data_IF_541685627879
#
_entry.id   IF_541685627879
#
_cell.length_a   1.000
_cell.length_b   1.000
_cell.length_c   1.000
_cell.angle_alpha   90.00
_cell.angle_beta   90.00
_cell.angle_gamma   90.00
#
_symmetry.space_group_name_H-M   'P 1'
#
loop_
_entity.id
_entity.type
_entity.pdbx_description
1 polymer ?
#
# COMPACT_ATOMS: atom_id res chain seq x y z
N UNK A 1 -10.65 84.33 -14.53
CA UNK A 1 -11.10 83.22 -14.05
C UNK A 1 -10.55 82.28 -15.42
N UNK A 2 -10.06 81.47 -15.12
CA UNK A 2 -9.98 80.37 -16.43
C UNK A 2 -9.89 78.96 -15.89
N UNK A 3 -11.32 78.40 -16.38
CA UNK A 3 -11.56 76.85 -16.05
C UNK A 3 -10.79 76.20 -17.19
N UNK A 4 -10.15 74.57 -16.71
CA UNK A 4 -9.61 73.66 -17.51
C UNK A 4 -10.31 72.89 -17.03
N UNK A 5 -10.73 72.38 -18.57
CA UNK A 5 -11.50 70.96 -19.30
C UNK A 5 -10.79 69.91 -19.10
N UNK A 6 -11.05 68.95 -18.44
CA UNK A 6 -10.23 67.86 -18.01
C UNK A 6 -11.09 66.69 -19.33
N UNK A 7 -10.17 65.83 -20.22
CA UNK A 7 -10.70 64.98 -20.92
C UNK A 7 -11.10 63.40 -20.72
N UNK A 8 -12.37 63.00 -20.69
CA UNK A 8 -13.08 61.88 -20.69
C UNK A 8 -12.28 60.53 -21.57
N UNK A 9 -12.17 59.60 -19.93
CA UNK A 9 -11.92 58.07 -20.37
C UNK A 9 -12.74 57.65 -21.38
N UNK A 10 -12.11 56.66 -22.12
CA UNK A 10 -12.39 56.01 -23.44
C UNK A 10 -13.00 54.87 -22.86
N UNK A 11 -14.05 53.77 -22.59
CA UNK A 11 -13.77 52.32 -22.61
C UNK A 11 -13.22 51.80 -23.29
N UNK A 12 -12.73 51.06 -22.18
CA UNK A 12 -11.64 50.06 -23.69
C UNK A 12 -12.36 48.71 -23.85
N UNK A 13 -12.92 48.46 -24.92
CA UNK A 13 -13.26 47.31 -25.98
C UNK A 13 -13.27 46.03 -24.76
N UNK A 14 -13.99 45.12 -24.77
CA UNK A 14 -13.51 43.98 -24.13
C UNK A 14 -13.18 42.98 -25.51
N UNK A 15 -11.84 42.26 -25.03
CA UNK A 15 -11.58 41.76 -25.93
C UNK A 15 -12.13 39.86 -25.49
N UNK A 16 -12.76 39.32 -26.80
CA UNK A 16 -13.15 38.10 -26.77
C UNK A 16 -12.17 37.22 -26.70
N UNK A 17 -12.88 36.32 -25.26
CA UNK A 17 -11.95 35.18 -25.15
C UNK A 17 -11.66 33.81 -26.19
N UNK A 18 -10.54 33.35 -26.39
CA UNK A 18 -10.54 32.56 -27.67
C UNK A 18 -11.04 31.24 -27.01
N UNK A 19 -11.46 30.43 -27.45
CA UNK A 19 -12.28 28.57 -27.02
C UNK A 19 -11.30 28.40 -26.45
N UNK A 20 -11.46 27.44 -25.61
CA UNK A 20 -10.17 26.57 -24.74
C UNK A 20 -9.67 25.82 -26.29
N UNK A 21 -8.45 25.46 -26.39
CA UNK A 21 -8.15 24.78 -27.34
C UNK A 21 -8.27 22.61 -26.62
N UNK A 22 -8.63 22.12 -27.04
CA UNK A 22 -9.16 20.68 -26.10
C UNK A 22 -7.58 19.89 -26.95
N UNK A 23 -7.28 20.25 -25.88
CA UNK A 23 -5.49 19.32 -25.47
C UNK A 23 -6.09 18.28 -24.81
N UNK A 24 -6.65 16.62 -25.22
CA UNK A 24 -6.53 15.42 -24.79
C UNK A 24 -5.72 15.39 -23.44
N UNK A 25 -6.45 15.25 -22.08
CA UNK A 25 -5.80 14.89 -21.16
C UNK A 25 -5.87 13.27 -20.57
N UNK A 26 -3.97 13.19 -20.42
CA UNK A 26 -4.14 11.53 -19.60
C UNK A 26 -4.98 11.20 -18.87
N UNK A 27 -5.89 10.09 -19.34
CA UNK A 27 -6.49 9.03 -18.31
C UNK A 27 -5.40 8.22 -17.53
N UNK A 28 -5.88 8.11 -16.31
CA UNK A 28 -5.05 7.43 -15.41
C UNK A 28 -6.08 6.33 -14.77
N UNK A 29 -6.16 4.86 -14.84
CA UNK A 29 -7.05 3.80 -14.25
C UNK A 29 -6.54 3.58 -12.55
N UNK A 30 -6.97 3.89 -11.60
CA UNK A 30 -6.37 3.35 -10.40
C UNK A 30 -6.53 1.28 -10.44
N UNK A 31 -5.49 0.73 -9.90
CA UNK A 31 -5.80 -0.82 -10.53
C UNK A 31 -6.18 -1.26 -9.14
N UNK A 32 -6.43 -0.74 -8.22
CA UNK A 32 -6.98 -0.96 -6.78
C UNK A 32 -8.36 -0.98 -6.78
N UNK A 33 -8.84 0.00 -7.11
CA UNK A 33 -10.55 0.75 -7.01
C UNK A 33 -11.43 0.63 -8.67
N UNK A 34 -10.61 0.22 -9.80
CA UNK A 34 -10.81 0.22 -11.09
C UNK A 34 -11.72 2.00 -11.55
N UNK A 35 -11.26 3.15 -10.51
CA UNK A 35 -11.91 4.29 -10.79
C UNK A 35 -11.02 4.92 -11.88
N UNK A 36 -11.70 5.34 -12.98
CA UNK A 36 -10.59 6.74 -13.71
C UNK A 36 -10.38 7.67 -13.09
N UNK A 37 -9.10 7.40 -13.08
CA UNK A 37 -8.47 9.37 -12.38
C UNK A 37 -8.56 10.47 -13.57
N UNK A 38 -9.65 11.71 -13.74
CA UNK A 38 -9.12 13.12 -14.62
C UNK A 38 -7.78 13.68 -13.87
N UNK A 39 -6.71 13.12 -15.08
CA UNK A 39 -5.37 14.11 -14.59
C UNK A 39 -5.63 15.88 -15.07
N UNK A 40 -5.65 16.97 -14.27
CA UNK A 40 -5.86 17.96 -14.63
C UNK A 40 -4.64 18.36 -14.09
N UNK A 41 -3.66 19.33 -15.33
CA UNK A 41 -2.53 20.09 -14.99
C UNK A 41 -2.82 20.93 -14.43
N UNK A 42 -2.77 21.63 -13.06
CA UNK A 42 -2.74 22.63 -11.79
C UNK A 42 -2.35 23.81 -13.17
N UNK A 43 -2.48 24.44 -13.86
CA UNK A 43 -2.46 25.87 -14.80
C UNK A 43 -1.36 26.75 -13.16
N UNK A 44 -0.09 27.18 -13.47
CA UNK A 44 0.49 28.08 -12.74
C UNK A 44 0.20 29.71 -12.27
N UNK A 45 -1.12 29.34 -12.00
CA UNK A 45 -2.25 30.37 -11.49
C UNK A 45 -1.46 31.10 -10.00
N UNK A 46 -0.23 32.62 -10.50
CA UNK A 46 0.13 32.93 -9.13
C UNK A 46 1.86 32.78 -9.08
N UNK A 47 2.60 32.15 -10.01
CA UNK A 47 3.83 32.53 -9.42
C UNK A 47 4.28 34.71 -9.97
N UNK A 48 4.01 34.93 -8.73
CA UNK A 48 4.54 36.94 -9.02
C UNK A 48 5.22 36.83 -8.02
N UNK A 49 6.23 36.74 -7.56
CA UNK A 49 7.10 36.76 -6.59
C UNK A 49 8.38 36.50 -7.03
N UNK A 50 9.41 36.83 -7.77
CA UNK A 50 10.77 36.53 -8.22
C UNK A 50 11.51 36.95 -7.39
N UNK A 51 11.71 36.35 -5.76
CA UNK A 51 13.32 36.75 -4.91
C UNK A 51 14.76 36.59 -5.64
N UNK A 52 14.93 38.21 -6.66
CA UNK A 52 16.25 37.72 -7.16
C UNK A 52 17.37 37.84 -5.81
N UNK A 53 18.02 36.99 -5.28
CA UNK A 53 19.34 36.99 -4.86
C UNK A 53 20.37 36.29 -5.77
N UNK A 54 21.01 37.25 -6.46
CA UNK A 54 22.25 36.85 -7.38
C UNK A 54 23.69 36.39 -6.63
N UNK A 55 24.07 35.33 -7.40
CA UNK A 55 25.76 34.74 -7.41
C UNK A 55 25.54 34.05 -8.07
N UNK A 56 26.91 33.91 -9.38
CA UNK A 56 26.97 33.13 -10.47
C UNK A 56 27.27 31.73 -9.75
N UNK A 57 26.21 30.81 -10.67
CA UNK A 57 26.86 29.82 -11.15
C UNK A 57 25.32 28.94 -11.83
N UNK A 58 25.58 28.16 -13.15
CA UNK A 58 25.19 27.69 -14.04
C UNK A 58 23.88 26.56 -13.08
N UNK A 59 22.98 27.26 -13.04
CA UNK A 59 21.69 26.34 -12.25
C UNK A 59 21.14 25.20 -13.01
N UNK A 60 21.04 24.68 -13.02
CA UNK A 60 20.29 23.42 -13.55
C UNK A 60 18.70 24.05 -12.96
N UNK A 61 17.90 24.84 -13.86
CA UNK A 61 16.50 25.15 -12.94
C UNK A 61 15.93 23.53 -12.64
N UNK A 62 15.40 23.19 -11.74
CA UNK A 62 14.54 22.50 -11.07
C UNK A 62 12.81 22.53 -11.82
N UNK A 63 12.15 21.93 -11.66
CA UNK A 63 11.10 21.49 -12.43
C UNK A 63 9.99 20.60 -11.69
N UNK A 64 8.93 21.59 -10.80
CA UNK A 64 8.06 21.12 -9.60
C UNK A 64 6.42 20.82 -10.21
N UNK A 65 6.58 19.58 -10.53
CA UNK A 65 5.34 18.67 -10.91
C UNK A 65 3.87 18.92 -10.29
N UNK A 66 3.08 19.47 -10.46
CA UNK A 66 1.79 19.25 -9.61
C UNK A 66 0.86 18.86 -10.36
N UNK A 67 0.22 17.61 -9.82
CA UNK A 67 -1.00 16.89 -10.13
C UNK A 67 -2.07 16.89 -8.76
N UNK A 68 -2.91 17.22 -9.70
CA UNK A 68 -4.69 17.22 -8.91
C UNK A 68 -5.45 15.96 -9.70
N UNK A 69 -5.40 14.91 -8.94
CA UNK A 69 -5.78 13.93 -9.17
C UNK A 69 -7.46 13.97 -8.27
N UNK A 70 -8.49 14.09 -8.97
CA UNK A 70 -10.31 14.31 -8.67
C UNK A 70 -10.80 12.98 -9.16
N UNK A 71 -10.93 11.98 -8.27
CA UNK A 71 -11.92 10.89 -8.29
C UNK A 71 -13.70 11.57 -8.50
N UNK A 72 -14.19 11.21 -9.59
CA UNK A 72 -15.50 11.63 -9.37
C UNK A 72 -16.10 11.10 -7.87
N UNK A 73 -16.63 12.14 -7.47
CA UNK A 73 -17.13 12.03 -6.40
C UNK A 73 -16.38 12.32 -4.76
N UNK A 74 -15.09 12.44 -5.01
CA UNK A 74 -14.12 12.60 -4.08
C UNK A 74 -13.53 13.65 -3.47
N UNK A 75 -12.90 14.06 -2.84
CA UNK A 75 -12.13 15.06 -2.33
C UNK A 75 -10.74 15.42 -2.70
N UNK A 76 -10.60 16.01 -3.65
CA UNK A 76 -9.20 16.66 -4.40
C UNK A 76 -7.85 15.65 -3.90
N UNK A 77 -6.87 14.63 -4.06
CA UNK A 77 -5.93 14.58 -3.74
C UNK A 77 -5.05 15.11 -4.72
N UNK A 78 -3.81 15.94 -4.12
CA UNK A 78 -2.84 16.68 -4.28
C UNK A 78 -1.67 15.73 -4.48
N UNK A 79 -1.17 15.74 -5.77
CA UNK A 79 0.62 14.88 -5.58
C UNK A 79 1.79 16.11 -6.15
N UNK A 80 2.33 16.09 -5.61
CA UNK A 80 3.78 16.31 -5.51
C UNK A 80 4.98 15.91 -6.29
N UNK A 81 5.49 15.81 -7.31
CA UNK A 81 6.75 14.87 -8.03
C UNK A 81 7.53 15.90 -8.02
N UNK A 82 8.43 15.83 -7.43
CA UNK A 82 9.87 16.22 -6.93
C UNK A 82 11.22 15.61 -7.90
N UNK A 83 10.96 16.00 -9.25
CA UNK A 83 12.15 15.78 -10.26
C UNK A 83 13.39 16.05 -9.97
N UNK A 84 14.63 15.13 -9.32
CA UNK A 84 15.68 15.20 -8.99
C UNK A 84 16.47 16.40 -8.56
N UNK A 85 16.90 16.56 -7.48
CA UNK A 85 17.77 17.32 -6.49
C UNK A 85 18.44 17.08 -5.01
N UNK A 86 19.31 17.16 -4.17
CA UNK A 86 19.75 16.51 -3.06
C UNK A 86 18.84 16.44 -2.06
N UNK A 87 18.57 15.86 -1.87
CA UNK A 87 17.77 14.73 -0.11
C UNK A 87 17.23 16.06 0.84
N UNK A 88 18.24 17.33 1.25
CA UNK A 88 17.96 18.70 1.99
C UNK A 88 17.12 19.23 1.48
N UNK A 89 17.34 19.31 0.16
CA UNK A 89 15.39 20.78 -0.09
C UNK A 89 14.64 19.89 -0.17
N UNK A 90 14.25 18.64 -0.66
CA UNK A 90 13.00 17.90 -0.52
C UNK A 90 11.97 18.41 0.73
N UNK A 91 13.63 17.92 1.93
CA UNK A 91 12.84 18.18 2.99
C UNK A 91 12.35 19.88 3.52
N UNK A 92 13.07 20.73 3.15
CA UNK A 92 12.92 21.82 3.22
C UNK A 92 11.52 22.55 2.18
N UNK A 93 11.10 21.35 1.71
CA UNK A 93 10.13 21.93 0.23
C UNK A 93 8.80 21.15 1.09
N UNK A 94 9.26 20.43 1.71
CA UNK A 94 8.16 19.61 2.48
C UNK A 94 7.56 20.87 4.07
N UNK A 95 7.94 20.99 4.61
CA UNK A 95 8.40 22.11 5.62
C UNK A 95 7.57 22.76 5.34
N UNK A 96 8.00 23.60 4.14
CA UNK A 96 7.26 24.47 3.24
C UNK A 96 5.69 24.79 3.36
N UNK A 97 5.45 23.15 3.06
CA UNK A 97 4.12 22.82 2.66
C UNK A 97 3.25 22.37 3.29
N UNK A 98 4.11 22.17 4.85
CA UNK A 98 3.12 21.59 6.47
C UNK A 98 3.33 22.84 6.59
N UNK A 99 3.83 24.13 6.70
CA UNK A 99 3.19 25.07 7.30
C UNK A 99 2.27 25.67 6.62
N UNK A 100 1.73 25.29 5.17
CA UNK A 100 0.76 25.55 4.63
C UNK A 100 -0.47 25.34 5.03
N UNK A 101 -0.70 23.97 5.71
CA UNK A 101 -1.92 23.16 6.41
C UNK A 101 -1.85 22.53 5.65
N UNK A 102 -0.90 21.89 4.83
CA UNK A 102 -1.04 20.58 3.78
C UNK A 102 -0.46 19.37 4.43
N UNK A 103 -1.50 18.56 5.00
CA UNK A 103 -0.89 17.20 5.57
C UNK A 103 -0.30 16.68 4.63
N UNK A 104 1.02 15.93 4.59
CA UNK A 104 1.93 15.12 4.12
C UNK A 104 2.26 14.18 4.40
N UNK A 105 1.90 13.19 3.82
CA UNK A 105 2.20 12.00 4.23
C UNK A 105 3.50 11.45 3.33
N UNK A 106 4.57 11.72 4.04
CA UNK A 106 6.02 11.83 3.02
C UNK A 106 6.28 10.46 3.52
N UNK A 107 5.73 9.55 2.72
CA UNK A 107 6.23 8.12 2.20
C UNK A 107 7.59 8.20 1.75
N UNK A 108 8.51 8.21 2.19
CA UNK A 108 9.92 8.80 2.09
C UNK A 108 9.85 6.60 1.30
N UNK A 109 9.85 6.53 -0.17
CA UNK A 109 9.72 5.44 -1.02
C UNK A 109 11.15 4.81 -0.73
N UNK A 110 11.52 3.55 -0.48
CA UNK A 110 12.93 3.51 -0.24
C UNK A 110 13.01 2.65 -1.37
N UNK A 111 14.58 2.85 -1.81
CA UNK A 111 15.25 2.31 -3.27
C UNK A 111 14.67 1.35 -3.36
N UNK A 112 14.52 0.55 -3.07
CA UNK A 112 13.82 -1.06 -3.74
C UNK A 112 13.02 -0.90 -4.97
N UNK A 113 12.30 0.07 -5.11
CA UNK A 113 11.34 0.63 -5.99
C UNK A 113 12.05 0.69 -7.49
N UNK A 114 13.30 0.93 -7.60
CA UNK A 114 13.54 1.81 -9.06
C UNK A 114 12.93 0.25 -10.28
N UNK A 115 12.48 -0.66 -9.68
CA UNK A 115 12.07 -2.04 -10.90
C UNK A 115 10.46 -1.39 -11.26
N UNK A 116 9.87 -1.13 -10.17
CA UNK A 116 8.92 -0.67 -10.72
C UNK A 116 8.70 0.65 -11.19
N UNK A 117 9.56 1.55 -11.09
CA UNK A 117 9.51 2.49 -11.58
C UNK A 117 10.36 2.82 -13.13
N UNK A 118 11.21 2.07 -13.23
CA UNK A 118 11.91 1.56 -14.43
C UNK A 118 10.82 0.78 -15.45
N UNK A 119 10.24 0.03 -15.19
CA UNK A 119 8.89 -0.60 -15.88
C UNK A 119 7.10 0.25 -15.81
N UNK A 120 7.09 0.82 -15.36
CA UNK A 120 6.00 2.50 -15.62
C UNK A 120 6.55 3.40 -16.41
N UNK A 121 8.23 3.60 -16.24
CA UNK A 121 8.68 4.55 -17.21
C UNK A 121 8.70 4.00 -18.57
N UNK A 122 9.27 2.81 -18.93
CA UNK A 122 9.39 2.23 -19.90
C UNK A 122 7.59 2.11 -20.62
N UNK A 123 6.83 1.72 -20.11
CA UNK A 123 5.82 1.91 -20.35
C UNK A 123 4.95 3.28 -20.54
N UNK A 124 5.25 4.08 -20.41
CA UNK A 124 4.74 5.34 -20.51
C UNK A 124 5.72 5.87 -21.76
N UNK A 125 7.39 5.64 -21.93
CA UNK A 125 7.74 5.58 -23.19
C UNK A 125 7.48 5.15 -24.19
N UNK A 126 6.91 3.84 -23.89
CA UNK A 126 6.68 2.89 -25.37
C UNK A 126 4.87 3.49 -25.81
N UNK A 127 4.28 3.83 -24.68
CA UNK A 127 2.88 4.09 -25.02
C UNK A 127 3.21 5.70 -25.80
N UNK A 128 3.98 6.37 -25.47
CA UNK A 128 4.42 8.15 -26.19
C UNK A 128 4.90 7.61 -27.59
N UNK A 129 5.56 6.50 -27.58
CA UNK A 129 5.97 6.25 -28.84
C UNK A 129 4.97 5.74 -30.05
N UNK A 130 4.11 4.72 -29.44
CA UNK A 130 2.88 4.34 -29.83
C UNK A 130 2.23 5.41 -30.69
N UNK A 131 1.99 6.51 -30.04
CA UNK A 131 1.30 7.69 -29.90
C UNK A 131 1.51 8.52 -31.32
N UNK A 132 2.95 8.96 -30.78
CA UNK A 132 3.95 9.52 -32.16
C UNK A 132 3.91 8.74 -33.56
N UNK A 133 4.23 7.72 -33.37
CA UNK A 133 4.07 7.00 -34.75
C UNK A 133 2.53 6.98 -35.27
N UNK A 134 1.60 6.82 -34.42
CA UNK A 134 0.11 6.85 -35.20
C UNK A 134 -0.51 8.18 -35.30
N UNK A 135 0.05 9.30 -34.85
CA UNK A 135 -0.11 10.85 -35.37
C UNK A 135 0.83 10.68 -36.46
N UNK A 136 1.97 10.03 -36.81
CA UNK A 136 2.34 10.39 -38.16
C UNK A 136 2.48 9.53 -39.09
N UNK A 137 1.58 8.41 -38.98
CA UNK A 137 0.76 8.02 -39.93
C UNK A 137 0.01 8.56 -40.68
N UNK A 138 -1.16 8.96 -39.90
CA UNK A 138 -2.55 9.62 -40.12
C UNK A 138 -3.16 11.19 -40.10
N UNK A 139 -2.09 12.03 -41.20
CA UNK A 139 -2.21 13.40 -41.13
C UNK A 139 -3.52 14.22 -41.10
N UNK A 140 -4.40 12.92 -41.22
CA UNK A 140 -6.20 13.48 -41.82
C UNK A 140 -7.12 13.49 -40.38
N UNK A 141 -6.22 13.36 -38.86
CA UNK A 141 -7.01 13.22 -38.32
C UNK A 141 -8.15 11.85 -38.13
N UNK A 142 -7.53 11.18 -36.64
CA UNK A 142 -8.48 9.71 -36.34
C UNK A 142 -9.56 10.53 -35.41
N UNK A 143 -10.48 9.97 -35.35
CA UNK A 143 -11.67 9.68 -34.13
C UNK A 143 -10.90 9.33 -32.62
N UNK A 144 -11.12 9.97 -31.81
CA UNK A 144 -10.74 9.29 -30.32
C UNK A 144 -10.83 7.71 -30.37
N UNK A 145 -11.95 7.16 -30.51
CA UNK A 145 -11.97 5.95 -30.34
C UNK A 145 -11.25 5.30 -31.17
N UNK A 146 -11.05 5.53 -32.72
CA UNK A 146 -9.91 4.99 -33.58
C UNK A 146 -8.39 5.14 -33.01
N UNK A 147 -7.91 6.24 -32.65
CA UNK A 147 -6.62 6.72 -31.89
C UNK A 147 -6.24 5.68 -30.76
N UNK A 148 -7.54 5.22 -29.71
CA UNK A 148 -7.23 4.47 -28.61
C UNK A 148 -7.35 2.87 -29.05
N UNK A 149 -7.64 2.51 -29.88
CA UNK A 149 -7.73 1.11 -31.12
C UNK A 149 -6.27 1.62 -31.38
N UNK A 150 -6.10 1.74 -32.29
CA UNK A 150 -5.02 1.62 -32.65
C UNK A 150 -3.64 1.92 -32.37
N UNK A 151 -3.28 2.94 -30.98
CA UNK A 151 -2.70 3.03 -30.06
C UNK A 151 -2.68 1.24 -28.93
N UNK A 152 -3.88 0.83 -29.03
CA UNK A 152 -3.97 -0.70 -28.02
C UNK A 152 -3.06 -1.52 -28.85
N UNK A 153 -3.72 -1.79 -30.73
CA UNK A 153 -3.26 -2.60 -30.80
C UNK A 153 -1.51 -2.35 -31.34
N UNK A 154 -1.19 -1.13 -31.34
CA UNK A 154 0.75 -0.96 -31.72
C UNK A 154 1.26 -1.26 -30.48
N UNK A 155 0.38 -1.53 -29.21
CA UNK A 155 1.28 -1.50 -27.92
C UNK A 155 1.00 -3.41 -27.89
N UNK A 156 -0.13 -3.61 -27.91
CA UNK A 156 0.10 -5.08 -27.44
C UNK A 156 1.33 -5.30 -28.77
N UNK A 157 1.54 -5.02 -30.19
CA UNK A 157 2.13 -5.56 -30.78
C UNK A 157 3.58 -5.23 -30.26
N UNK A 158 4.24 -4.30 -29.80
CA UNK A 158 5.13 -3.32 -29.28
C UNK A 158 5.45 -4.27 -27.80
N UNK A 159 4.38 -4.67 -27.09
CA UNK A 159 4.45 -5.07 -25.59
C UNK A 159 4.43 -6.72 -25.93
N UNK A 160 4.07 -7.18 -27.19
CA UNK A 160 4.93 -8.51 -27.21
C UNK A 160 6.50 -8.38 -27.31
N UNK A 161 6.87 -7.99 -25.97
CA UNK A 161 7.83 -8.81 -24.53
C UNK A 161 7.80 -10.35 -25.27
N UNK A 162 9.70 -10.51 -25.84
CA UNK A 162 9.26 -12.10 -25.64
C UNK A 162 8.65 -12.83 -24.87
N UNK A 163 8.06 -13.89 -25.14
CA UNK A 163 7.34 -14.82 -24.12
C UNK A 163 8.45 -15.50 -23.62
N UNK A 164 8.95 -14.97 -22.88
CA UNK A 164 9.59 -15.39 -21.40
C UNK A 164 7.94 -15.32 -20.91
N UNK A 165 7.94 -16.41 -20.89
CA UNK A 165 6.51 -17.13 -21.30
C UNK A 165 5.13 -16.89 -20.17
N UNK A 166 4.07 -16.55 -19.67
CA UNK A 166 3.42 -16.21 -18.54
C UNK A 166 3.50 -16.83 -17.23
N UNK A 167 4.02 -18.62 -17.82
CA UNK A 167 4.33 -19.53 -16.75
C UNK A 167 6.03 -18.91 -16.02
N UNK A 168 6.62 -18.56 -16.83
CA UNK A 168 8.07 -17.70 -15.79
C UNK A 168 7.33 -16.95 -15.35
N UNK A 169 6.93 -15.78 -15.82
CA UNK A 169 6.65 -14.89 -15.08
C UNK A 169 5.77 -15.06 -13.57
N UNK A 170 4.26 -16.54 -13.61
CA UNK A 170 4.22 -16.85 -12.35
C UNK A 170 4.88 -17.34 -11.87
N UNK A 171 6.17 -18.68 -12.33
CA UNK A 171 6.92 -19.25 -11.67
C UNK A 171 7.85 -17.82 -10.43
N UNK A 172 8.63 -16.92 -10.96
CA UNK A 172 9.48 -15.95 -10.52
C UNK A 172 8.24 -15.09 -9.28
N UNK A 173 7.35 -14.79 -9.79
CA UNK A 173 5.76 -14.37 -8.64
C UNK A 173 5.75 -15.34 -7.53
N UNK A 174 5.98 -17.02 -7.46
CA UNK A 174 6.02 -17.92 -6.75
C UNK A 174 7.01 -18.02 -6.01
N UNK A 175 8.45 -17.59 -6.50
CA UNK A 175 9.57 -17.90 -5.63
C UNK A 175 10.02 -16.60 -5.36
N UNK A 176 9.83 -15.29 -5.52
CA UNK A 176 9.43 -14.19 -4.65
C UNK A 176 8.39 -14.62 -3.94
N UNK A 177 7.44 -14.70 -3.24
CA UNK A 177 6.97 -15.44 -2.21
C UNK A 177 7.28 -16.11 -1.37
N UNK A 178 7.71 -17.31 -2.27
CA UNK A 178 8.48 -18.55 -1.22
C UNK A 178 9.52 -17.67 -0.26
N UNK A 179 10.70 -16.51 -1.16
CA UNK A 179 11.63 -16.22 -0.75
C UNK A 179 11.08 -15.34 0.25
N UNK A 180 10.03 -14.40 0.30
CA UNK A 180 9.45 -13.73 1.18
C UNK A 180 8.97 -14.25 3.03
N UNK A 181 8.51 -15.28 2.38
CA UNK A 181 7.95 -16.29 3.80
C UNK A 181 9.21 -16.79 4.68
N UNK A 182 9.94 -17.26 3.62
CA UNK A 182 11.44 -17.64 4.27
C UNK A 182 12.16 -16.44 4.97
N UNK A 183 11.92 -15.33 4.46
CA UNK A 183 13.11 -14.41 5.31
C UNK A 183 11.61 -14.02 6.39
N UNK A 184 10.48 -13.95 6.53
CA UNK A 184 9.50 -13.74 7.50
C UNK A 184 9.67 -14.76 8.76
N UNK A 185 9.96 -15.56 7.91
CA UNK A 185 10.27 -17.06 9.51
C UNK A 185 11.86 -16.74 9.80
N UNK A 186 12.73 -16.25 9.16
CA UNK A 186 14.06 -16.17 9.94
C UNK A 186 13.98 -14.53 10.42
N UNK A 187 12.76 -13.85 10.74
CA UNK A 187 12.76 -12.85 11.53
C UNK A 187 12.70 -13.07 12.98
N UNK A 188 13.40 -11.61 13.36
CA UNK A 188 13.46 -11.65 15.19
C UNK A 188 11.97 -12.27 15.69
N UNK A 189 10.59 -11.67 15.20
CA UNK A 189 9.45 -12.18 15.97
C UNK A 189 9.43 -13.55 15.51
N UNK A 190 9.71 -14.94 15.16
CA UNK A 190 9.71 -15.91 14.95
C UNK A 190 11.18 -16.68 15.35
N UNK A 191 10.83 -17.47 16.58
CA UNK A 191 11.45 -18.65 17.43
C UNK A 191 11.88 -19.94 16.96
N UNK A 192 13.18 -19.93 16.55
CA UNK A 192 13.57 -21.48 16.41
C UNK A 192 13.04 -22.79 17.94
N UNK A 193 12.94 -23.75 17.20
CA UNK A 193 12.92 -24.92 18.56
C UNK A 193 13.98 -24.69 19.58
N UNK A 194 15.18 -24.12 19.19
CA UNK A 194 16.18 -24.22 19.95
C UNK A 194 15.87 -22.80 21.08
N UNK A 195 15.73 -21.66 20.63
CA UNK A 195 15.34 -20.31 21.25
C UNK A 195 14.06 -20.59 22.20
N UNK A 196 13.00 -21.16 21.43
CA UNK A 196 11.51 -21.35 22.35
C UNK A 196 11.74 -22.41 23.53
N UNK A 197 13.11 -23.33 23.45
CA UNK A 197 12.79 -24.38 24.54
C UNK A 197 14.02 -23.67 25.45
N UNK A 198 14.83 -22.28 25.51
CA UNK A 198 15.62 -21.53 26.24
C UNK A 198 14.33 -20.67 27.28
N UNK A 199 13.54 -20.35 26.24
CA UNK A 199 12.00 -19.01 26.77
C UNK A 199 11.36 -19.94 27.48
N UNK A 200 10.53 -21.28 27.27
CA UNK A 200 9.77 -22.12 27.99
C UNK A 200 10.58 -23.13 29.05
N UNK A 201 11.61 -22.88 29.10
CA UNK A 201 12.60 -23.75 30.61
C UNK A 201 12.49 -25.51 30.02
N UNK A 202 12.30 -25.54 28.73
CA UNK A 202 11.64 -27.08 28.46
C UNK A 202 13.04 -27.63 27.89
N UNK A 203 13.11 -29.24 27.34
CA UNK A 203 13.97 -29.47 26.26
C UNK A 203 13.09 -29.56 25.44
N UNK A 204 14.41 -28.90 23.90
CA UNK A 204 13.75 -29.28 22.78
C UNK A 204 13.41 -30.15 22.18
N UNK A 205 13.36 -31.17 22.28
CA UNK A 205 12.24 -32.53 22.10
C UNK A 205 11.13 -31.98 22.64
N UNK A 206 11.14 -31.51 23.75
CA UNK A 206 9.59 -31.24 24.12
C UNK A 206 9.08 -30.44 23.29
N UNK A 207 9.70 -29.66 23.11
CA UNK A 207 9.25 -28.08 21.93
C UNK A 207 8.63 -29.17 21.11
N UNK A 208 9.72 -29.80 20.18
CA UNK A 208 9.00 -30.54 18.97
C UNK A 208 8.07 -31.39 19.11
N UNK A 209 7.82 -32.22 20.07
CA UNK A 209 6.46 -32.93 20.79
C UNK A 209 5.96 -32.18 20.84
N UNK A 210 5.33 -30.79 21.78
CA UNK A 210 4.23 -29.77 22.31
C UNK A 210 3.42 -29.55 20.38
N UNK A 211 4.48 -29.15 19.35
CA UNK A 211 4.12 -28.71 18.18
C UNK A 211 3.46 -29.88 17.21
N UNK A 212 3.77 -31.35 17.62
CA UNK A 212 3.38 -32.19 17.04
C UNK A 212 1.86 -33.11 17.58
N UNK A 213 1.64 -32.75 18.97
CA UNK A 213 0.23 -32.58 19.25
C UNK A 213 -0.24 -31.25 19.40
N UNK A 214 0.08 -30.29 18.25
CA UNK A 214 -0.74 -29.30 18.51
C UNK A 214 -1.04 -28.38 19.32
N UNK A 215 0.17 -28.41 20.73
CA UNK A 215 -0.28 -27.66 21.90
C UNK A 215 0.63 -26.68 21.52
N UNK A 216 1.51 -26.42 20.32
CA UNK A 216 2.40 -25.37 20.72
C UNK A 216 2.34 -24.95 18.74
N UNK A 217 1.83 -23.56 18.95
CA UNK A 217 1.54 -23.43 17.06
C UNK A 217 2.77 -22.71 16.76
N UNK A 218 3.33 -23.61 15.49
CA UNK A 218 4.71 -22.93 14.46
C UNK A 218 3.90 -23.38 13.06
N UNK A 219 4.61 -22.66 12.27
CA UNK A 219 5.26 -23.04 10.99
C UNK A 219 6.13 -23.74 10.17
N UNK A 220 5.93 -24.50 9.70
CA UNK A 220 7.11 -24.92 8.84
C UNK A 220 7.66 -23.95 7.91
N UNK A 221 9.28 -24.05 8.09
CA UNK A 221 9.91 -23.13 6.83
C UNK A 221 9.80 -24.38 5.60
N UNK A 222 9.40 -23.36 4.56
CA UNK A 222 9.71 -24.28 3.32
C UNK A 222 10.90 -24.55 2.81
N UNK A 223 11.10 -26.19 2.21
CA UNK A 223 12.29 -26.65 1.84
C UNK A 223 12.90 -27.30 2.79
N UNK A 224 13.32 -26.73 4.04
CA UNK A 224 14.03 -27.16 5.04
C UNK A 224 13.02 -27.65 6.26
N UNK A 225 11.68 -27.30 6.40
CA UNK A 225 11.30 -28.62 7.24
C UNK A 225 11.50 -28.11 9.15
N UNK A 226 12.45 -26.88 9.05
CA UNK A 226 12.70 -26.62 10.27
C UNK A 226 10.98 -25.75 10.57
N UNK A 227 10.75 -25.71 12.06
CA UNK A 227 9.50 -25.13 12.43
C UNK A 227 9.95 -23.58 12.89
N UNK A 228 9.56 -22.96 12.84
CA UNK A 228 9.43 -21.43 13.32
C UNK A 228 8.22 -20.82 14.08
N UNK A 229 8.21 -20.60 15.59
CA UNK A 229 7.26 -20.67 16.45
C UNK A 229 6.92 -18.95 16.66
N UNK A 230 6.23 -18.43 16.39
CA UNK A 230 5.76 -17.02 16.47
C UNK A 230 5.98 -16.36 17.74
N UNK A 231 6.60 -15.74 18.29
CA UNK A 231 7.34 -14.85 19.94
C UNK A 231 5.50 -15.05 20.90
N UNK A 232 5.01 -14.89 20.65
CA UNK A 232 3.79 -14.83 21.09
C UNK A 232 2.78 -15.61 21.27
N UNK A 233 3.20 -17.17 20.84
CA UNK A 233 2.77 -18.14 20.50
C UNK A 233 3.22 -19.27 21.83
N UNK A 234 4.16 -18.68 22.32
CA UNK A 234 4.94 -18.96 23.44
C UNK A 234 4.23 -18.35 24.83
N UNK A 235 3.63 -17.84 24.52
CA UNK A 235 2.45 -17.43 26.10
C UNK A 235 2.16 -18.07 26.43
N UNK A 236 1.53 -18.50 27.45
CA UNK A 236 1.45 -19.69 28.47
C UNK A 236 -0.39 -19.42 28.56
N UNK A 237 -1.03 -18.39 27.80
CA UNK A 237 -2.64 -18.09 27.51
C UNK A 237 -3.03 -18.96 25.95
N UNK A 238 -1.61 -19.01 25.28
CA UNK A 238 -1.79 -19.62 24.07
C UNK A 238 -1.28 -21.01 23.61
N UNK A 239 -0.52 -21.40 24.56
CA UNK A 239 0.14 -22.24 24.31
C UNK A 239 -0.17 -23.71 25.56
N UNK A 240 -0.33 -25.02 25.30
CA UNK A 240 -0.71 -26.22 25.58
C UNK A 240 -2.58 -26.32 25.13
N UNK A 241 -3.49 -25.93 25.63
CA UNK A 241 -4.38 -25.95 25.97
C UNK A 241 -5.36 -25.87 24.77
N UNK A 242 -4.94 -24.20 24.80
CA UNK A 242 -5.53 -23.27 23.62
C UNK A 242 -5.65 -23.43 22.52
N UNK A 243 -4.04 -23.31 22.71
CA UNK A 243 -3.76 -24.17 20.81
C UNK A 243 -4.12 -25.44 20.37
N UNK A 244 -4.29 -26.28 21.42
CA UNK A 244 -4.76 -27.41 20.99
C UNK A 244 -6.61 -27.02 20.30
N UNK A 245 -7.16 -26.32 21.22
CA UNK A 245 -8.78 -26.17 21.44
C UNK A 245 -8.40 -25.31 19.82
N UNK A 246 -8.14 -24.53 19.69
CA UNK A 246 -7.78 -24.02 18.32
C UNK A 246 -7.57 -25.05 16.33
N UNK A 247 -6.54 -25.84 16.75
CA UNK A 247 -6.68 -26.62 16.29
C UNK A 247 -7.30 -28.14 15.66
N UNK A 248 -8.20 -28.15 16.80
CA UNK A 248 -9.63 -28.99 16.97
C UNK A 248 -10.50 -28.39 16.65
N UNK A 249 -10.78 -27.05 16.64
CA UNK A 249 -11.72 -26.52 16.06
C UNK A 249 -12.03 -26.31 14.55
N UNK A 250 -11.43 -26.56 13.66
CA UNK A 250 -11.55 -26.67 12.50
C UNK A 250 -10.19 -27.64 12.18
N UNK A 251 -10.52 -29.01 12.02
CA UNK A 251 -9.65 -30.15 11.48
C UNK A 251 -9.29 -29.94 9.90
N UNK A 252 -8.36 -30.01 9.60
CA UNK A 252 -7.65 -30.12 8.39
C UNK A 252 -7.26 -28.58 7.62
N UNK A 253 -7.56 -27.48 8.62
CA UNK A 253 -6.93 -26.07 8.32
C UNK A 253 -5.55 -26.02 8.35
N UNK A 254 -4.75 -25.67 7.15
CA UNK A 254 -2.97 -25.43 7.17
C UNK A 254 -2.78 -24.45 8.51
N UNK A 255 -1.39 -24.72 8.72
CA UNK A 255 -0.95 -23.73 10.04
C UNK A 255 -0.83 -22.28 8.93
N UNK A 256 -0.36 -21.91 8.08
CA UNK A 256 -0.45 -20.74 7.61
C UNK A 256 -1.47 -20.08 7.25
N UNK A 257 -2.92 -20.66 7.49
CA UNK A 257 -4.74 -20.37 7.72
C UNK A 257 -4.89 -19.75 8.76
N UNK A 258 -4.41 -20.84 10.24
CA UNK A 258 -4.83 -20.41 11.21
C UNK A 258 -3.52 -19.14 11.73
N UNK A 259 -2.02 -19.07 11.41
CA UNK A 259 -1.55 -18.26 11.15
C UNK A 259 -2.30 -16.86 10.93
N UNK A 260 -2.42 -16.85 9.62
CA UNK A 260 -2.95 -15.69 8.69
C UNK A 260 -4.12 -14.92 9.73
N UNK A 261 -5.28 -16.02 10.08
CA UNK A 261 -6.71 -15.94 11.32
C UNK A 261 -5.64 -15.35 12.44
N UNK A 262 -5.45 -15.49 13.45
CA UNK A 262 -4.47 -14.99 14.40
C UNK A 262 -3.94 -13.87 14.79
N UNK A 263 -3.22 -13.78 13.17
CA UNK A 263 -2.29 -12.45 13.35
C UNK A 263 -3.00 -11.49 12.39
N UNK A 264 -4.07 -11.53 12.00
CA UNK A 264 -4.99 -10.40 11.22
C UNK A 264 -5.98 -9.41 12.33
N UNK A 265 -6.19 -8.79 12.20
CA UNK A 265 -7.54 -7.94 12.77
C UNK A 265 -8.38 -8.04 12.70
N UNK A 266 -9.35 -8.78 13.84
CA UNK A 266 -10.69 -9.07 12.98
C UNK A 266 -11.90 -8.21 13.71
N UNK A 267 -13.10 -7.51 12.66
CA UNK A 267 -14.06 -6.34 13.15
C UNK A 267 -14.81 -7.13 14.20
N UNK A 268 -15.08 -8.35 14.19
CA UNK A 268 -15.99 -8.65 15.13
C UNK A 268 -15.13 -9.32 16.84
N UNK A 269 -13.96 -8.95 17.16
CA UNK A 269 -13.07 -8.79 17.81
C UNK A 269 -12.54 -7.10 18.41
N UNK A 270 -13.52 -6.37 17.65
CA UNK A 270 -13.13 -4.86 17.52
C UNK A 270 -11.58 -4.71 17.26
N UNK A 271 -11.41 -5.02 16.31
CA UNK A 271 -10.31 -5.00 15.91
C UNK A 271 -8.89 -5.37 16.20
N UNK A 272 -9.19 -6.31 17.20
CA UNK A 272 -7.63 -6.63 18.10
C UNK A 272 -7.58 -7.63 16.93
N UNK A 273 -6.07 -8.32 17.03
CA UNK A 273 -6.06 -10.01 16.34
C UNK A 273 -6.21 -10.86 17.37
N UNK A 274 -6.76 -11.78 17.24
CA UNK A 274 -7.27 -12.44 17.86
C UNK A 274 -6.27 -13.66 18.93
N UNK A 275 -5.01 -13.84 18.65
CA UNK A 275 -3.71 -13.99 19.49
C UNK A 275 -3.68 -12.76 20.79
N UNK A 276 -4.22 -11.55 20.09
CA UNK A 276 -3.95 -10.70 21.38
C UNK A 276 -5.32 -11.11 22.37
N UNK A 277 -6.40 -11.52 21.86
CA UNK A 277 -7.61 -11.66 23.15
C UNK A 277 -7.20 -13.36 24.06
N UNK A 278 -6.23 -13.81 23.24
CA UNK A 278 -5.52 -15.11 23.89
C UNK A 278 -4.74 -14.93 24.76
N UNK A 279 -3.50 -13.81 24.86
CA UNK A 279 -2.52 -13.70 25.53
C UNK A 279 -2.77 -13.70 27.02
N UNK A 280 -1.69 -13.81 28.14
CA UNK A 280 -1.93 -13.37 29.47
C UNK A 280 -1.73 -12.18 30.07
N UNK A 281 -2.38 -11.91 30.83
CA UNK A 281 -2.84 -10.50 31.23
C UNK A 281 -1.44 -9.69 31.91
N UNK A 282 -0.27 -10.63 32.21
CA UNK A 282 1.00 -10.35 32.14
C UNK A 282 1.86 -9.96 30.92
N UNK A 283 1.49 -10.20 29.61
CA UNK A 283 2.22 -10.12 28.49
C UNK A 283 1.72 -8.98 27.76
N UNK A 284 0.67 -8.12 28.14
CA UNK A 284 -0.14 -7.31 27.26
C UNK A 284 -0.06 -5.96 28.01
N UNK A 285 0.17 -5.30 26.83
CA UNK A 285 0.69 -3.69 27.21
C UNK A 285 -1.14 -3.21 27.61
N UNK A 286 -0.96 -1.99 28.54
CA UNK A 286 -1.90 -1.21 29.21
C UNK A 286 -3.20 -1.00 28.18
N UNK A 287 -2.39 -0.69 26.59
CA UNK A 287 -3.29 -0.22 25.71
C UNK A 287 -4.40 -1.52 25.30
N UNK A 288 -3.67 -2.67 24.78
CA UNK A 288 -3.52 -3.60 24.67
C UNK A 288 -5.17 -4.61 25.77
N UNK A 289 -4.68 -4.42 26.42
CA UNK A 289 -5.77 -4.56 28.05
C UNK A 289 -6.80 -4.38 27.77
N UNK A 290 -6.74 -2.30 28.19
CA UNK A 290 -8.08 -1.73 28.20
C UNK A 290 -8.60 -2.20 26.97
N UNK A 291 -8.37 -2.47 25.74
CA UNK A 291 -9.30 -2.83 24.29
C UNK A 291 -10.08 -4.27 24.31
N UNK A 292 -8.89 -5.58 25.20
CA UNK A 292 -9.60 -6.33 25.25
C UNK A 292 -10.50 -6.33 26.49
N UNK A 293 -10.55 -5.48 27.44
CA UNK A 293 -11.31 -5.73 28.71
C UNK A 293 -12.98 -4.56 28.38
N UNK A 294 -12.99 -3.84 26.95
CA UNK A 294 -13.75 -3.54 26.78
C UNK A 294 -14.49 -4.35 26.00
N UNK A 295 -13.83 -5.34 25.22
CA UNK A 295 -14.07 -6.27 24.12
C UNK A 295 -14.85 -7.17 25.03
N UNK A 296 -14.52 -7.60 26.36
CA UNK A 296 -14.90 -8.84 27.38
C UNK A 296 -16.31 -7.58 27.85
N UNK A 297 -16.03 -6.56 28.52
CA UNK A 297 -17.65 -6.11 28.69
C UNK A 297 -18.87 -5.82 27.63
N UNK A 298 -18.49 -5.70 26.36
CA UNK A 298 -19.42 -5.32 24.85
C UNK A 298 -20.01 -6.84 24.94
N UNK A 299 -19.14 -8.08 25.40
CA UNK A 299 -19.54 -9.60 24.72
C UNK A 299 -20.41 -10.38 26.16
N UNK A 300 -20.62 -9.05 27.40
CA UNK A 300 -21.66 -9.51 28.54
C UNK A 300 -20.78 -10.57 29.07
N UNK A 301 -19.30 -10.60 28.89
CA UNK A 301 -18.77 -12.11 29.17
C UNK A 301 -18.40 -12.11 31.23
N UNK A 302 -18.83 -13.16 31.79
CA UNK A 302 -18.33 -12.64 33.29
C UNK A 302 -17.03 -12.40 33.47
N UNK A 303 -16.98 -11.97 34.54
CA UNK A 303 -15.32 -11.72 34.90
C UNK A 303 -14.41 -12.85 35.06
N UNK A 304 -13.04 -12.66 34.43
CA UNK A 304 -12.39 -13.95 34.24
C UNK A 304 -12.49 -14.61 33.03
N UNK A 305 -13.98 -14.54 32.64
CA UNK A 305 -14.39 -15.50 31.18
C UNK A 305 -12.76 -15.54 30.23
N UNK A 306 -12.47 -16.98 29.66
CA UNK A 306 -11.63 -16.91 28.39
C UNK A 306 -12.26 -16.46 28.02
N UNK A 307 -11.52 -15.87 26.27
CA UNK A 307 -12.16 -15.06 24.75
C UNK A 307 -11.96 -16.23 24.00
N UNK A 308 -11.05 -17.59 24.50
CA UNK A 308 -11.02 -18.60 23.49
C UNK A 308 -12.44 -19.48 23.10
N UNK A 309 -13.24 -19.51 23.52
CA UNK A 309 -14.54 -19.95 23.02
C UNK A 309 -15.15 -18.79 21.81
N UNK A 310 -14.95 -17.66 22.26
CA UNK A 310 -15.43 -16.75 21.09
C UNK A 310 -14.24 -16.36 19.57
N UNK A 311 -13.23 -16.60 20.08
CA UNK A 311 -11.76 -16.99 19.17
C UNK A 311 -12.26 -18.12 18.11
N UNK A 312 -12.64 -18.91 19.02
CA UNK A 312 -13.03 -20.40 18.43
C UNK A 312 -13.98 -20.11 17.60
N UNK A 313 -15.43 -19.68 18.16
CA UNK A 313 -16.19 -19.44 17.03
C UNK A 313 -15.88 -18.43 15.70
N UNK A 314 -15.45 -17.61 16.07
CA UNK A 314 -14.83 -16.73 14.91
C UNK A 314 -13.80 -17.51 13.77
N UNK A 315 -13.07 -18.24 14.37
CA UNK A 315 -12.03 -19.28 13.66
C UNK A 315 -13.32 -19.77 12.49
N UNK A 316 -14.32 -20.99 13.50
CA UNK A 316 -15.09 -21.68 12.60
C UNK A 316 -15.82 -20.81 11.58
N UNK A 317 -16.17 -19.36 12.07
CA UNK A 317 -16.76 -18.93 10.90
C UNK A 317 -16.22 -18.34 9.44
N UNK A 318 -14.66 -17.48 9.80
CA UNK A 318 -13.76 -17.54 8.62
C UNK A 318 -14.21 -18.72 7.94
N UNK A 319 -13.42 -20.15 8.43
CA UNK A 319 -13.20 -21.33 7.89
C UNK A 319 -14.57 -21.66 7.23
N UNK A 320 -15.77 -21.57 7.44
CA UNK A 320 -17.19 -21.82 6.74
C UNK A 320 -16.93 -20.71 5.58
N UNK A 321 -16.75 -19.24 5.76
CA UNK A 321 -16.98 -18.60 4.86
C UNK A 321 -15.71 -19.01 3.20
N UNK A 322 -14.84 -19.54 3.76
CA UNK A 322 -13.84 -19.61 2.71
C UNK A 322 -14.10 -21.08 2.00
N UNK A 323 -14.44 -21.89 3.03
CA UNK A 323 -15.00 -23.39 2.16
C UNK A 323 -16.42 -22.97 0.89
N UNK A 324 -16.91 -21.95 1.28
CA UNK A 324 -17.76 -21.27 0.26
C UNK A 324 -17.54 -20.55 -1.45
N UNK A 325 -16.07 -20.01 -0.87
CA UNK A 325 -15.55 -18.95 -1.78
C UNK A 325 -14.91 -20.01 -3.03
#
# INVERSE_FOLDING_TARGET
MAGTSTPAKRPRSAQASAPPQSGFLPLIVDAHSGSILHVAPLRAANAGRTAKSGSGATTQGHELLYYELQAAGGAPVRYVVLLHGKRERAVDAARALADEGLAIDLDAVSHKEGARESLLRSLLEKTLASFKEIQGRHAGGLTEDELIREVGETLADKVSVSATSVEEGWQELLERGLRSKVAMLKSGPFKSTTQASELLGIGEPAVRKRIREQKLFALKVPGDGEHRIPAWALDPGVAGAAAASLYASVPGMDEWQLYHFLSTPNGNLNGLRPFECLLSSATLTPSLRAARDELVSELELGAGASLLAVVEDELKAEAREGRAA
#
